data_IF_279576706947
#
_entry.id   IF_279576706947
#
_cell.length_a   1.000
_cell.length_b   1.000
_cell.length_c   1.000
_cell.angle_alpha   90.00
_cell.angle_beta   90.00
_cell.angle_gamma   90.00
#
_symmetry.space_group_name_H-M   'P 1'
#
loop_
_entity.id
_entity.type
_entity.pdbx_description
1 polymer ?
#
# COMPACT_ATOMS: atom_id res chain seq x y z
N UNK A 1 -9.49 -5.90 -0.39
CA UNK A 1 -7.72 -6.31 -0.13
C UNK A 1 -7.54 -7.07 -1.44
N UNK A 2 -8.07 -8.20 -1.85
CA UNK A 2 -8.03 -8.69 -3.19
C UNK A 2 -7.80 -8.01 -4.03
N UNK A 3 -8.51 -6.94 -4.40
CA UNK A 3 -8.60 -5.71 -5.38
C UNK A 3 -6.79 -4.87 -5.10
N UNK A 4 -6.66 -5.05 -4.10
CA UNK A 4 -5.34 -3.94 -3.76
C UNK A 4 -4.07 -5.19 -3.93
N UNK A 5 -4.12 -6.69 -4.16
CA UNK A 5 -3.42 -7.20 -4.01
C UNK A 5 -2.81 -7.20 -5.75
N UNK A 6 -3.90 -7.33 -6.06
CA UNK A 6 -3.78 -7.32 -7.93
C UNK A 6 -3.24 -6.29 -8.35
N UNK A 7 -4.35 -5.43 -7.91
CA UNK A 7 -3.51 -4.39 -8.70
C UNK A 7 -2.70 -3.38 -8.44
N UNK A 8 -2.17 -3.36 -7.15
CA UNK A 8 -0.57 -3.41 -7.28
C UNK A 8 0.42 -3.77 -7.81
N UNK A 9 0.00 -5.65 -7.49
CA UNK A 9 0.61 -6.26 -9.04
C UNK A 9 0.77 -5.98 -10.35
N UNK A 10 -0.23 -5.22 -10.84
CA UNK A 10 -0.50 -4.92 -11.95
C UNK A 10 0.36 -3.28 -12.31
N UNK A 11 0.31 -2.79 -11.46
CA UNK A 11 0.63 -1.74 -11.28
C UNK A 11 2.27 -1.07 -11.43
N UNK A 12 2.80 -1.95 -10.79
CA UNK A 12 4.16 -2.02 -10.43
C UNK A 12 4.87 -2.76 -11.52
N UNK A 13 4.21 -3.94 -12.30
CA UNK A 13 4.80 -4.22 -13.00
C UNK A 13 4.81 -3.74 -14.53
N UNK A 14 3.31 -3.11 -14.56
CA UNK A 14 3.03 -2.65 -16.02
C UNK A 14 3.64 -0.85 -15.76
N UNK A 15 3.51 -0.16 -14.79
CA UNK A 15 4.32 1.35 -15.39
C UNK A 15 5.35 1.27 -15.00
N UNK A 16 5.69 0.89 -13.65
CA UNK A 16 6.88 0.89 -12.91
C UNK A 16 8.20 0.10 -13.69
N UNK A 17 7.56 -1.12 -14.20
CA UNK A 17 8.50 -1.94 -14.28
C UNK A 17 9.26 -2.92 -13.64
N UNK A 18 8.99 -2.95 -12.23
CA UNK A 18 9.25 -3.96 -11.11
C UNK A 18 9.08 -5.25 -11.17
N UNK A 19 9.93 -6.09 -11.51
CA UNK A 19 10.00 -7.75 -11.32
C UNK A 19 8.66 -7.95 -10.47
N UNK A 20 7.98 -8.72 -10.85
CA UNK A 20 6.80 -8.98 -9.75
C UNK A 20 6.16 -10.55 -10.24
N UNK A 21 5.88 -11.58 -8.84
CA UNK A 21 5.44 -12.59 -9.05
C UNK A 21 3.98 -12.41 -10.31
N UNK A 22 3.60 -13.75 -10.63
CA UNK A 22 3.35 -14.15 -11.96
C UNK A 22 1.30 -13.67 -11.65
N UNK A 23 0.54 -13.12 -12.21
CA UNK A 23 -0.99 -12.96 -11.70
C UNK A 23 -1.60 -13.99 -10.69
N UNK A 24 -1.21 -15.64 -11.00
CA UNK A 24 -2.04 -16.38 -10.30
C UNK A 24 -1.36 -16.82 -8.65
N UNK A 25 -0.02 -16.41 -8.64
CA UNK A 25 0.63 -16.09 -7.93
C UNK A 25 0.38 -15.19 -6.59
N UNK A 26 0.07 -14.03 -7.06
CA UNK A 26 0.03 -13.41 -6.23
C UNK A 26 -1.06 -13.15 -4.81
N UNK A 27 -2.34 -14.00 -4.62
CA UNK A 27 -3.15 -14.75 -3.93
C UNK A 27 -2.20 -15.24 -3.10
N UNK A 28 -2.84 -15.63 -1.99
CA UNK A 28 -2.45 -16.61 -0.66
C UNK A 28 -3.46 -17.50 -0.80
N UNK A 29 -3.32 -18.70 -0.53
CA UNK A 29 -4.14 -19.38 -0.62
C UNK A 29 -5.48 -20.11 0.11
N UNK A 30 -4.98 -19.25 1.19
CA UNK A 30 -6.48 -18.79 2.41
C UNK A 30 -7.03 -17.24 2.00
N UNK A 31 -7.97 -17.06 1.37
CA UNK A 31 -8.28 -15.91 1.49
C UNK A 31 -8.79 -14.79 2.94
N UNK A 32 -8.70 -15.16 3.27
CA UNK A 32 -8.88 -14.42 4.88
C UNK A 32 -8.28 -13.07 5.10
N UNK A 33 -8.47 -12.39 5.74
CA UNK A 33 -7.97 -10.94 5.48
C UNK A 33 -6.81 -10.64 5.87
N UNK A 34 -6.27 -11.88 7.24
CA UNK A 34 -5.39 -11.57 7.92
C UNK A 34 -4.14 -12.36 6.85
N UNK A 35 -4.38 -13.74 5.76
CA UNK A 35 -3.37 -13.88 4.91
C UNK A 35 -3.75 -13.16 3.24
N UNK A 36 -4.29 -12.13 3.54
CA UNK A 36 -4.13 -11.34 2.38
C UNK A 36 -3.10 -10.20 3.00
N UNK A 37 -3.26 -9.97 4.03
CA UNK A 37 -2.77 -8.75 4.46
C UNK A 37 -1.54 -9.03 4.69
N UNK A 38 -0.92 -10.17 5.53
CA UNK A 38 0.57 -10.57 5.34
C UNK A 38 0.83 -10.82 3.66
N UNK A 39 0.46 -11.41 2.78
CA UNK A 39 1.17 -11.78 1.43
C UNK A 39 1.73 -10.04 0.85
N UNK A 40 -0.03 -8.83 1.14
CA UNK A 40 0.53 -7.46 1.37
C UNK A 40 1.65 -6.84 1.43
N UNK A 41 2.14 -7.29 2.75
CA UNK A 41 3.71 -6.56 3.67
C UNK A 41 4.50 -7.38 2.68
N UNK A 42 4.43 -9.06 2.57
CA UNK A 42 6.03 -9.66 1.65
C UNK A 42 6.22 -9.43 0.37
N UNK A 43 4.96 -8.75 -0.18
CA UNK A 43 4.86 -8.42 -1.64
C UNK A 43 5.15 -6.80 -1.60
N UNK A 44 4.97 -5.87 -0.61
CA UNK A 44 5.92 -4.35 -0.68
C UNK A 44 7.25 -4.91 -0.19
N UNK A 45 7.93 -5.19 0.70
CA UNK A 45 9.40 -5.84 0.96
C UNK A 45 10.08 -6.09 -0.22
N UNK A 46 9.86 -7.01 -0.84
CA UNK A 46 10.25 -7.40 -2.32
C UNK A 46 10.24 -5.92 -3.52
N UNK A 47 9.57 -5.26 -3.16
CA UNK A 47 9.18 -3.81 -4.24
C UNK A 47 9.96 -3.14 -3.11
N UNK A 48 9.87 -2.89 -2.60
CA UNK A 48 10.85 -2.13 -1.79
C UNK A 48 12.15 -2.36 -1.74
N UNK A 49 12.67 -3.84 -1.69
CA UNK A 49 14.31 -3.77 -2.14
C UNK A 49 14.53 -2.97 -3.57
N UNK A 50 13.94 -3.38 -4.59
CA UNK A 50 14.38 -3.33 -6.29
C UNK A 50 13.91 -1.32 -6.37
N UNK A 51 13.13 -0.91 -5.68
CA UNK A 51 12.47 0.61 -5.40
C UNK A 51 14.38 1.17 -4.78
N UNK A 52 14.64 1.08 -3.91
CA UNK A 52 16.02 1.13 -3.31
C UNK A 52 17.07 1.04 -3.93
N UNK A 53 17.01 0.32 -4.74
CA UNK A 53 18.45 0.46 -5.84
C UNK A 53 18.29 1.17 -6.97
N UNK A 54 17.36 1.87 -7.50
CA UNK A 54 16.64 2.68 -8.52
C UNK A 54 17.31 4.31 -8.02
N UNK A 55 18.14 4.90 -9.00
CA UNK A 55 18.65 6.06 -9.25
C UNK A 55 17.82 7.21 -9.32
N UNK A 56 18.19 8.54 -9.82
CA UNK A 56 17.23 9.52 -10.07
C UNK A 56 17.00 9.58 -11.38
N UNK A 57 17.90 9.31 -12.09
CA UNK A 57 17.94 8.82 -13.78
C UNK A 57 16.08 7.80 -13.73
N UNK A 58 16.37 6.80 -13.29
CA UNK A 58 15.34 5.71 -13.35
C UNK A 58 13.92 6.64 -13.02
N UNK A 59 13.75 7.36 -11.59
CA UNK A 59 12.78 7.94 -11.39
C UNK A 59 12.34 8.83 -12.04
N UNK A 60 12.97 9.50 -12.68
CA UNK A 60 12.53 10.64 -14.21
C UNK A 60 11.97 10.15 -15.14
N UNK A 61 12.50 8.97 -15.58
CA UNK A 61 12.27 8.52 -16.69
C UNK A 61 10.61 8.57 -17.02
N UNK A 62 9.93 9.16 -18.25
CA UNK A 62 8.92 8.97 -18.72
C UNK A 62 8.29 7.54 -18.98
N UNK A 63 7.51 7.53 -18.76
CA UNK A 63 6.90 5.96 -18.82
C UNK A 63 5.01 6.09 -19.79
N UNK A 64 4.98 5.07 -20.28
CA UNK A 64 3.43 4.91 -20.54
C UNK A 64 2.56 4.88 -19.13
N UNK A 65 1.53 5.57 -18.75
CA UNK A 65 0.44 5.76 -18.00
C UNK A 65 -0.89 5.74 -18.33
N UNK A 66 -1.65 4.86 -18.93
CA UNK A 66 -2.66 4.45 -19.53
C UNK A 66 -2.87 5.40 -20.74
N UNK A 67 -3.30 6.53 -20.92
CA UNK A 67 -3.50 7.22 -22.18
C UNK A 67 -2.52 8.45 -21.94
N UNK A 68 -1.81 8.66 -21.31
CA UNK A 68 -0.94 9.97 -21.06
C UNK A 68 0.60 9.31 -20.99
N UNK A 69 1.64 9.97 -20.61
CA UNK A 69 3.00 9.69 -20.21
C UNK A 69 3.16 10.26 -18.95
N UNK A 70 4.07 10.26 -17.86
CA UNK A 70 4.46 10.23 -16.70
C UNK A 70 5.69 9.72 -16.05
N UNK A 71 6.54 10.58 -15.70
CA UNK A 71 7.23 10.44 -14.71
C UNK A 71 7.17 8.84 -13.70
N UNK A 72 8.38 7.98 -13.47
CA UNK A 72 8.04 6.94 -13.08
C UNK A 72 7.71 7.46 -11.15
N UNK A 73 8.32 8.55 -10.58
CA UNK A 73 8.23 9.14 -9.19
C UNK A 73 7.08 9.54 -9.72
N UNK A 74 6.23 10.12 -10.15
CA UNK A 74 4.68 10.27 -10.74
C UNK A 74 3.62 9.59 -10.23
N UNK A 75 4.01 7.99 -10.95
CA UNK A 75 3.12 6.99 -11.39
C UNK A 75 3.60 6.17 -9.72
N UNK A 76 4.32 6.10 -9.35
CA UNK A 76 4.70 5.58 -7.66
C UNK A 76 4.11 6.59 -6.62
N UNK A 77 3.69 7.87 -6.70
CA UNK A 77 2.90 8.52 -5.83
C UNK A 77 1.58 8.44 -5.76
N UNK A 78 1.06 7.95 -7.56
CA UNK A 78 -0.22 7.85 -7.51
C UNK A 78 -0.80 6.75 -7.12
N UNK A 79 0.25 5.59 -7.23
CA UNK A 79 0.13 4.25 -6.72
C UNK A 79 -0.12 4.21 -4.62
N UNK A 80 0.56 5.12 -4.05
CA UNK A 80 0.71 5.78 -2.67
C UNK A 80 -0.53 5.96 -2.48
N UNK A 81 -1.31 7.20 -2.96
CA UNK A 81 -2.65 8.01 -2.74
C UNK A 81 -3.32 7.02 -3.24
N UNK A 82 -3.12 5.92 -3.93
CA UNK A 82 -4.53 4.99 -4.03
C UNK A 82 -5.05 4.13 -2.83
N UNK A 83 -3.74 3.39 -2.50
CA UNK A 83 -3.55 2.84 -1.31
C UNK A 83 -4.49 3.29 -0.36
N UNK A 84 -3.27 4.75 0.29
CA UNK A 84 -4.30 5.33 1.11
C UNK A 84 -6.19 5.70 1.28
N UNK A 85 -6.15 5.73 -0.26
CA UNK A 85 -7.87 6.29 -0.71
C UNK A 85 -8.44 5.29 0.06
N UNK A 86 -7.77 3.49 -0.74
CA UNK A 86 -8.44 2.12 -0.03
C UNK A 86 -8.59 2.09 1.69
N UNK A 87 -7.56 2.34 2.16
CA UNK A 87 -7.28 2.49 3.86
C UNK A 87 -8.25 3.32 3.91
N UNK A 88 -8.31 4.49 3.39
CA UNK A 88 -9.66 5.51 4.19
C UNK A 88 -11.47 4.98 4.01
N UNK A 89 -11.46 4.25 2.85
CA UNK A 89 -12.76 3.58 2.95
C UNK A 89 -12.66 2.27 3.85
N UNK A 90 -11.58 1.79 4.02
CA UNK A 90 -11.91 0.24 5.32
C UNK A 90 -12.14 0.65 6.63
N UNK A 91 -11.44 1.87 6.89
CA UNK A 91 -11.43 2.88 8.24
C UNK A 91 -13.00 3.25 8.48
N UNK A 92 -13.92 3.57 6.70
CA UNK A 92 -15.33 4.36 7.34
C UNK A 92 -16.13 2.76 7.51
N UNK A 93 -16.01 1.49 6.93
CA UNK A 93 -16.62 0.26 7.12
C UNK A 93 -16.33 0.19 8.72
N UNK A 94 -15.02 -0.25 9.12
CA UNK A 94 -14.94 -0.02 10.63
C UNK A 94 -15.30 0.61 11.26
N UNK A 95 -15.99 1.63 11.09
CA UNK A 95 -16.73 2.98 11.84
C UNK A 95 -17.76 2.19 11.62
N UNK A 96 -18.64 1.76 10.68
CA UNK A 96 -19.96 1.61 10.27
C UNK A 96 -20.29 -0.19 11.45
N UNK A 97 -19.53 -0.54 11.13
CA UNK A 97 -19.29 -1.67 12.74
C UNK A 97 -19.01 -1.65 13.71
N UNK A 98 -19.06 -0.39 14.14
CA UNK A 98 -18.86 -0.20 15.57
C UNK A 98 -17.28 -0.65 16.17
N UNK A 99 -16.34 -0.60 15.50
CA UNK A 99 -15.29 -1.26 15.09
C UNK A 99 -14.04 0.25 15.17
N UNK A 100 -13.14 0.00 16.58
CA UNK A 100 -11.67 1.08 16.34
C UNK A 100 -11.30 1.31 15.14
N UNK A 101 -11.30 2.81 14.77
CA UNK A 101 -10.42 3.10 13.30
C UNK A 101 -8.38 3.13 13.92
N UNK A 102 -7.69 2.23 13.54
CA UNK A 102 -6.37 2.14 13.80
C UNK A 102 -5.60 3.94 13.20
N UNK A 103 -4.89 4.35 14.15
CA UNK A 103 -4.20 5.38 14.05
C UNK A 103 -3.18 5.36 13.43
N UNK A 104 -3.63 6.40 12.22
CA UNK A 104 -2.41 6.10 11.58
C UNK A 104 -1.54 7.46 10.79
N UNK A 105 -2.41 8.44 11.01
CA UNK A 105 -1.43 9.65 10.81
C UNK A 105 -1.63 10.91 11.46
N UNK A 106 -2.16 10.66 13.00
CA UNK A 106 -2.54 11.22 14.08
C UNK A 106 -3.38 10.30 15.29
N UNK A 107 -3.17 11.08 16.14
CA UNK A 107 -4.41 11.09 16.96
C UNK A 107 -6.02 10.97 16.65
N UNK A 108 -7.09 10.04 16.87
CA UNK A 108 -8.29 9.57 16.18
C UNK A 108 -9.35 9.55 17.31
N UNK A 109 -10.86 9.71 17.37
CA UNK A 109 -11.22 9.34 18.02
C UNK A 109 -11.52 8.33 19.00
N UNK A 110 -10.83 7.41 18.58
CA UNK A 110 -10.77 5.72 19.16
C UNK A 110 -9.19 5.94 19.95
N UNK A 111 -8.45 6.36 19.60
CA UNK A 111 -6.85 6.30 20.01
C UNK A 111 -6.04 7.81 20.00
N UNK A 112 -6.07 8.13 20.89
CA UNK A 112 -4.95 8.96 22.05
C UNK A 112 -3.22 8.52 21.76
N UNK A 113 -2.44 9.62 21.40
CA UNK A 113 -1.56 9.68 21.62
C UNK A 113 -0.99 10.40 22.44
N UNK A 114 -0.28 9.68 23.53
CA UNK A 114 -0.16 10.57 24.80
C UNK A 114 1.58 10.68 25.04
N UNK A 115 2.07 9.94 24.21
CA UNK A 115 3.92 10.01 24.41
C UNK A 115 4.36 9.39 22.75
N UNK A 116 3.69 9.54 21.93
CA UNK A 116 4.51 8.84 20.86
C UNK A 116 4.08 9.64 19.72
N UNK A 117 5.13 9.50 18.77
CA UNK A 117 5.32 10.28 17.32
C UNK A 117 4.14 9.55 16.60
N UNK A 118 3.22 10.09 15.71
CA UNK A 118 2.72 9.24 14.45
C UNK A 118 3.80 8.64 13.91
N UNK A 119 3.28 6.88 14.15
CA UNK A 119 4.24 6.51 12.88
C UNK A 119 3.70 5.22 12.30
N UNK A 120 3.83 5.00 11.02
CA UNK A 120 2.64 3.79 10.11
C UNK A 120 3.25 2.66 10.71
N UNK A 121 3.57 2.21 12.08
CA UNK A 121 4.05 0.66 11.96
C UNK A 121 2.44 0.19 11.98
N UNK A 122 2.41 -1.00 12.50
CA UNK A 122 1.74 -2.59 13.01
C UNK A 122 1.54 -2.07 14.78
N UNK A 123 2.69 -1.90 15.40
CA UNK A 123 2.62 -1.43 16.70
C UNK A 123 2.15 -0.15 16.85
N UNK A 124 2.33 1.08 16.31
CA UNK A 124 1.62 2.12 16.93
C UNK A 124 -0.25 2.09 16.22
N UNK A 125 -0.31 0.87 15.54
CA UNK A 125 -1.86 1.16 15.43
C UNK A 125 -2.36 -0.07 16.42
N UNK A 126 -1.47 -0.61 17.17
CA UNK A 126 -1.90 -1.44 18.26
C UNK A 126 -2.20 -0.58 19.20
N UNK A 127 -1.19 0.80 19.58
CA UNK A 127 -1.65 1.37 21.12
C UNK A 127 -3.26 1.60 21.34
N UNK A 128 -3.73 1.67 22.59
CA UNK A 128 -4.47 1.74 23.12
C UNK A 128 -4.78 3.31 24.26
#
# INVERSE_FOLDING_TARGET
MEHELLSERRFFAEFLGVPEVPANEVMPPERTPHALAARMVELSRERLKHLAQQDEEWWLTVVPFFDVERERIWVFWRRVLHTAHHRAQLGVYLRMLDKKVPSTYGPTADVRWEDADPTNTVAAASRK
#
